data_IF_040081068096
#
_entry.id   IF_040081068096
#
_cell.length_a   1.000
_cell.length_b   1.000
_cell.length_c   1.000
_cell.angle_alpha   90.00
_cell.angle_beta   90.00
_cell.angle_gamma   90.00
#
_symmetry.space_group_name_H-M   'P 1'
#
loop_
_entity.id
_entity.type
_entity.pdbx_description
1 polymer ?
#
# COMPACT_ATOMS: atom_id res chain seq x y z
N UNK A 1 -34.22 24.77 6.18
CA UNK A 1 -34.14 24.07 4.55
C UNK A 1 -32.43 24.36 4.94
N UNK A 2 -31.82 25.17 5.12
CA UNK A 2 -30.25 26.00 5.29
C UNK A 2 -29.10 25.00 6.12
N UNK A 3 -29.83 24.84 7.35
CA UNK A 3 -29.06 24.30 7.68
C UNK A 3 -28.71 21.95 7.73
N UNK A 4 -29.99 21.83 7.49
CA UNK A 4 -30.49 20.75 7.15
C UNK A 4 -29.26 20.06 6.03
N UNK A 5 -29.43 21.28 5.02
CA UNK A 5 -28.43 21.02 3.55
C UNK A 5 -26.80 20.92 4.41
N UNK A 6 -26.42 21.67 5.29
CA UNK A 6 -24.98 21.94 6.03
C UNK A 6 -24.83 20.66 6.78
N UNK A 7 -25.46 20.11 7.36
CA UNK A 7 -25.37 19.05 8.17
C UNK A 7 -25.52 17.71 7.16
N UNK A 8 -26.20 17.66 5.99
CA UNK A 8 -25.98 16.29 5.10
C UNK A 8 -24.76 16.78 3.76
N UNK A 9 -24.05 17.66 3.97
CA UNK A 9 -22.84 18.03 3.32
C UNK A 9 -21.48 17.79 4.13
N UNK A 10 -21.64 18.04 5.90
CA UNK A 10 -20.70 17.41 6.47
C UNK A 10 -20.48 16.20 6.73
N UNK A 11 -21.52 15.45 6.32
CA UNK A 11 -21.53 13.70 6.31
C UNK A 11 -21.54 13.13 5.30
N UNK A 12 -21.02 13.39 3.92
CA UNK A 12 -20.47 13.24 2.68
C UNK A 12 -18.91 13.42 2.90
N UNK A 13 -18.38 14.00 3.67
CA UNK A 13 -16.67 14.15 3.87
C UNK A 13 -16.16 13.77 5.11
N UNK A 14 -17.02 12.50 5.48
CA UNK A 14 -16.11 12.10 6.96
C UNK A 14 -16.29 10.25 6.13
N UNK A 15 -15.14 9.85 6.35
CA UNK A 15 -14.66 8.40 5.86
C UNK A 15 -14.32 8.20 4.48
N UNK A 16 -13.04 8.77 3.98
CA UNK A 16 -11.80 8.10 3.54
C UNK A 16 -11.05 7.73 4.35
N UNK A 17 -11.14 6.36 5.13
CA UNK A 17 -10.36 5.53 5.31
C UNK A 17 -9.74 4.93 4.16
N UNK A 18 -8.23 5.71 4.14
CA UNK A 18 -7.41 5.11 3.11
C UNK A 18 -7.02 3.53 3.90
N UNK A 19 -7.59 2.63 3.81
CA UNK A 19 -6.63 1.60 4.24
C UNK A 19 -5.26 2.15 3.40
N UNK A 20 -4.45 2.12 3.68
CA UNK A 20 -3.16 2.04 3.42
C UNK A 20 -2.71 0.67 3.84
N UNK A 21 -2.83 -0.04 2.64
CA UNK A 21 -1.99 -1.57 2.71
C UNK A 21 -0.54 -0.93 2.33
N UNK A 22 0.15 -1.26 3.63
CA UNK A 22 1.48 -0.92 3.88
C UNK A 22 2.05 -1.67 2.41
N UNK A 23 2.10 -1.02 1.29
CA UNK A 23 2.72 -1.39 -0.10
C UNK A 23 3.90 -2.02 0.25
N UNK A 24 4.18 -3.38 -0.12
CA UNK A 24 5.71 -3.67 -0.48
C UNK A 24 6.60 -2.98 -1.26
N UNK A 25 7.84 -2.67 -0.12
CA UNK A 25 8.73 -1.53 -0.96
C UNK A 25 9.66 -2.48 -1.96
N UNK A 26 9.11 -3.82 -2.16
CA UNK A 26 9.73 -3.93 -3.73
C UNK A 26 9.48 -3.98 -4.46
N UNK A 27 7.46 -3.21 -4.39
CA UNK A 27 6.79 -2.62 -5.64
C UNK A 27 6.82 -1.52 -5.73
N UNK A 28 7.63 -0.64 -4.73
CA UNK A 28 7.48 0.84 -5.09
C UNK A 28 8.54 0.91 -6.43
N UNK A 29 8.26 1.76 -7.17
CA UNK A 29 8.89 2.06 -8.55
C UNK A 29 10.26 2.65 -8.20
N UNK A 30 9.87 3.36 -7.57
CA UNK A 30 10.67 4.66 -6.70
C UNK A 30 11.93 4.88 -5.77
N UNK A 31 11.39 3.55 -5.10
CA UNK A 31 12.24 3.65 -4.37
C UNK A 31 13.70 2.66 -4.98
N UNK A 32 14.98 2.53 -3.89
CA UNK A 32 16.79 2.32 -4.81
C UNK A 32 16.23 0.72 -4.81
N UNK A 33 17.01 0.41 -5.68
CA UNK A 33 16.91 -0.92 -6.33
C UNK A 33 17.27 -1.76 -5.12
N UNK A 34 18.50 -1.49 -4.54
CA UNK A 34 19.08 -1.87 -3.23
C UNK A 34 17.82 -2.66 -2.21
N UNK A 35 17.33 -1.72 -1.60
CA UNK A 35 16.01 -1.44 -1.05
C UNK A 35 14.91 -2.81 -0.94
N UNK A 36 15.01 -2.35 -2.88
CA UNK A 36 13.18 -3.35 -3.07
C UNK A 36 14.07 -4.87 -3.54
N UNK A 37 15.30 -5.10 -3.79
CA UNK A 37 15.97 -6.63 -3.57
C UNK A 37 15.91 -6.82 -2.26
N UNK A 38 16.14 -6.16 -1.24
CA UNK A 38 16.18 -6.80 0.19
C UNK A 38 15.00 -7.07 0.67
N UNK A 39 13.90 -6.70 0.54
CA UNK A 39 12.45 -6.32 0.73
C UNK A 39 12.07 -7.58 0.02
N UNK A 40 11.99 -7.67 -1.31
CA UNK A 40 11.92 -8.91 -1.36
C UNK A 40 12.22 -10.21 -1.07
N UNK A 41 14.12 -10.36 -0.87
CA UNK A 41 14.25 -11.56 -0.55
C UNK A 41 13.91 -11.72 0.65
N UNK A 42 13.69 -10.97 1.57
CA UNK A 42 13.21 -11.12 3.05
C UNK A 42 12.13 -12.07 3.38
N UNK A 43 11.17 -11.52 2.27
CA UNK A 43 9.30 -12.28 1.69
C UNK A 43 9.63 -13.40 1.18
N UNK A 44 10.41 -13.78 0.41
CA UNK A 44 10.66 -15.34 -0.29
C UNK A 44 11.16 -16.18 0.72
N UNK A 45 9.74 -17.34 0.54
CA UNK A 45 10.72 -18.93 0.78
C UNK A 45 11.82 -19.22 -0.05
N UNK A 46 12.23 -20.38 0.77
CA UNK A 46 13.65 -20.86 0.19
C UNK A 46 13.43 -21.74 -1.09
N UNK A 47 12.15 -22.22 -1.60
CA UNK A 47 11.82 -22.51 -2.58
C UNK A 47 11.74 -21.76 -3.60
N UNK A 48 11.64 -20.35 -3.66
CA UNK A 48 10.87 -19.40 -4.13
C UNK A 48 12.48 -18.97 -4.59
N UNK A 49 13.31 -18.99 -3.40
CA UNK A 49 14.55 -18.32 -4.20
C UNK A 49 15.48 -19.16 -5.06
N UNK A 50 15.25 -20.43 -4.93
CA UNK A 50 16.26 -21.61 -5.56
C UNK A 50 15.16 -21.66 -6.86
N UNK A 51 14.28 -21.16 -7.37
CA UNK A 51 13.64 -21.08 -8.17
C UNK A 51 14.36 -19.94 -9.46
N UNK A 52 14.20 -18.78 -8.86
CA UNK A 52 14.81 -18.07 -9.34
C UNK A 52 16.54 -18.20 -10.04
N UNK A 53 16.93 -18.93 -9.45
CA UNK A 53 18.65 -19.70 -9.95
C UNK A 53 18.38 -20.47 -11.06
N UNK A 54 17.31 -20.83 -11.40
CA UNK A 54 17.14 -22.26 -12.62
C UNK A 54 16.52 -21.20 -13.54
#
# INVERSE_FOLDING_TARGET
>A
MRIIKLTVLALCLGVSAVWADERPIYKDKNAPIEDRVEDLLRRMTLREKVVQLQ
#
